data_IF_947427305170
#
_entry.id   IF_947427305170
#
_cell.length_a   1.000
_cell.length_b   1.000
_cell.length_c   1.000
_cell.angle_alpha   90.00
_cell.angle_beta   90.00
_cell.angle_gamma   90.00
#
_symmetry.space_group_name_H-M   'P 1'
#
loop_
_entity.id
_entity.type
_entity.pdbx_description
1 polymer ?
#
# COMPACT_ATOMS: atom_id res chain seq x y z
N UNK A 1 -3.82 20.74 16.89
CA UNK A 1 -4.69 21.23 16.15
C UNK A 1 -4.54 20.57 14.56
N UNK A 2 -5.35 20.19 13.90
CA UNK A 2 -5.58 19.14 12.63
C UNK A 2 -5.35 20.90 11.81
N UNK A 3 -4.84 20.47 10.73
CA UNK A 3 -4.75 21.25 9.29
C UNK A 3 -5.89 20.78 8.70
N UNK A 4 -6.82 21.62 9.27
CA UNK A 4 -8.47 21.76 8.52
C UNK A 4 -8.89 22.94 7.95
N UNK A 5 -9.13 22.89 6.69
CA UNK A 5 -10.11 23.95 5.83
C UNK A 5 -11.41 23.72 5.95
N UNK A 6 -12.00 24.89 6.18
CA UNK A 6 -13.65 25.03 5.99
C UNK A 6 -14.19 24.98 4.40
N UNK A 7 -14.52 24.23 4.11
CA UNK A 7 -14.95 24.38 2.43
C UNK A 7 -15.99 24.43 2.71
N UNK A 8 -16.93 25.37 1.55
CA UNK A 8 -18.16 25.73 1.61
C UNK A 8 -18.89 25.15 0.32
N UNK A 9 -19.64 24.48 0.27
CA UNK A 9 -20.07 23.35 -0.86
C UNK A 9 -21.58 24.10 -1.01
N UNK A 10 -22.16 24.72 -2.35
CA UNK A 10 -23.43 25.17 -2.24
C UNK A 10 -24.12 23.34 -2.64
N UNK A 11 -25.46 23.42 -2.18
CA UNK A 11 -26.54 22.33 -2.54
C UNK A 11 -26.42 21.98 -4.28
N UNK A 12 -26.49 20.76 -3.99
CA UNK A 12 -27.07 20.23 -5.91
C UNK A 12 -27.67 19.34 -5.44
N UNK A 13 -28.17 18.38 -6.77
CA UNK A 13 -28.64 16.92 -7.17
C UNK A 13 -27.65 15.66 -5.93
N UNK A 14 -28.33 15.30 -5.03
CA UNK A 14 -27.73 14.01 -4.52
C UNK A 14 -26.19 14.28 -3.38
N UNK A 15 -26.12 15.48 -3.29
CA UNK A 15 -25.54 16.33 -1.60
C UNK A 15 -26.39 17.04 -0.78
N UNK A 16 -26.06 17.14 0.49
CA UNK A 16 -26.80 18.65 0.77
C UNK A 16 -25.36 19.84 0.94
N UNK A 17 -26.18 20.58 0.81
CA UNK A 17 -24.66 21.93 1.31
C UNK A 17 -24.40 22.41 2.67
N UNK A 18 -23.13 22.85 2.69
CA UNK A 18 -22.83 23.27 4.27
C UNK A 18 -21.17 23.50 4.21
N UNK A 19 -20.86 23.43 5.45
CA UNK A 19 -19.41 23.68 5.59
C UNK A 19 -19.19 22.70 5.94
N UNK A 20 -18.10 21.92 5.11
CA UNK A 20 -17.01 21.02 5.78
C UNK A 20 -15.80 21.25 6.01
N UNK A 21 -15.27 20.50 6.87
CA UNK A 21 -13.89 20.62 7.97
C UNK A 21 -13.54 19.55 7.09
N UNK A 22 -12.21 19.68 5.97
CA UNK A 22 -11.81 18.80 5.29
C UNK A 22 -9.89 18.94 5.66
N UNK A 23 -9.42 18.09 5.23
CA UNK A 23 -8.06 18.20 5.63
C UNK A 23 -6.95 18.58 4.66
N UNK A 24 -6.38 19.45 5.19
CA UNK A 24 -5.38 20.50 3.95
C UNK A 24 -4.44 19.26 4.15
N UNK A 25 -3.45 19.81 2.61
CA UNK A 25 -2.74 19.21 2.54
C UNK A 25 -1.17 19.59 3.19
N UNK A 26 -0.06 19.38 3.54
CA UNK A 26 1.02 19.75 3.98
C UNK A 26 2.35 19.17 3.41
N UNK A 27 3.07 20.36 3.24
CA UNK A 27 4.19 20.34 2.42
C UNK A 27 5.10 19.28 3.80
N UNK A 28 6.08 18.29 2.49
CA UNK A 28 6.73 16.57 3.34
C UNK A 28 7.77 17.61 4.62
N UNK A 29 8.22 18.59 4.42
CA UNK A 29 9.44 19.38 4.99
C UNK A 29 8.93 19.57 6.85
N UNK A 30 7.59 19.44 6.29
CA UNK A 30 6.88 19.80 7.92
C UNK A 30 6.59 18.86 8.52
N UNK A 31 6.55 17.30 8.10
CA UNK A 31 5.87 16.47 8.66
C UNK A 31 7.31 15.39 9.27
N UNK A 32 7.86 14.97 10.39
CA UNK A 32 8.10 13.71 10.65
C UNK A 32 7.41 12.12 11.06
N UNK A 33 8.21 11.68 10.57
CA UNK A 33 7.94 10.06 11.36
C UNK A 33 8.12 9.74 13.34
N UNK A 34 7.12 9.02 13.17
CA UNK A 34 6.71 8.95 15.05
C UNK A 34 7.77 7.72 15.39
N UNK A 35 8.82 7.62 15.92
CA UNK A 35 9.26 6.09 16.27
C UNK A 35 7.85 5.14 17.18
N UNK A 36 7.91 4.13 16.72
CA UNK A 36 7.04 3.28 17.18
C UNK A 36 6.74 2.58 18.53
N UNK A 37 8.16 3.04 19.04
CA UNK A 37 8.70 2.24 20.68
C UNK A 37 8.47 3.77 21.64
N UNK A 38 9.16 4.96 21.19
CA UNK A 38 9.06 6.10 21.93
C UNK A 38 8.17 7.02 21.42
N UNK A 39 7.12 7.35 20.69
CA UNK A 39 6.48 8.18 20.24
C UNK A 39 7.18 9.21 19.76
N UNK A 40 8.24 9.34 19.80
CA UNK A 40 9.06 11.15 19.64
C UNK A 40 9.58 10.94 18.43
N UNK A 41 9.47 11.83 17.82
CA UNK A 41 9.49 12.30 16.31
C UNK A 41 11.04 12.25 16.37
N UNK A 42 11.22 10.89 14.42
CA UNK A 42 12.89 10.72 14.45
C UNK A 42 13.32 10.81 13.24
N UNK A 43 14.26 10.85 12.69
CA UNK A 43 14.93 10.41 11.31
C UNK A 43 14.86 8.97 10.75
N UNK A 44 14.85 8.84 9.72
CA UNK A 44 15.07 7.80 8.96
C UNK A 44 15.95 6.93 8.55
N UNK A 45 16.78 6.00 8.91
CA UNK A 45 17.68 5.53 8.05
C UNK A 45 17.14 3.72 7.33
N UNK A 46 17.97 3.51 6.47
CA UNK A 46 18.01 2.26 6.07
C UNK A 46 19.12 1.57 5.84
N UNK A 47 18.59 -0.53 6.21
CA UNK A 47 19.45 -1.11 6.28
C UNK A 47 19.18 -2.40 5.80
N UNK A 48 19.79 -3.49 5.31
CA UNK A 48 18.97 -4.86 4.98
C UNK A 48 19.31 -5.41 6.02
N UNK A 49 18.33 -6.76 6.19
CA UNK A 49 18.52 -7.72 7.17
C UNK A 49 19.14 -8.64 6.33
N UNK A 50 19.65 -10.01 6.99
CA UNK A 50 20.25 -11.05 7.07
C UNK A 50 19.30 -11.51 5.59
N UNK A 51 18.13 -11.81 5.55
CA UNK A 51 17.47 -12.20 4.56
C UNK A 51 17.61 -11.05 3.00
N UNK A 52 18.36 -10.41 3.34
CA UNK A 52 18.45 -9.69 1.72
C UNK A 52 17.04 -8.68 1.81
N UNK A 53 15.89 -8.43 2.73
CA UNK A 53 14.82 -7.40 3.14
C UNK A 53 15.46 -5.82 3.29
N UNK A 54 14.57 -5.36 2.48
CA UNK A 54 15.57 -3.48 2.82
C UNK A 54 14.50 -3.02 4.31
N UNK A 55 14.67 -2.35 5.14
CA UNK A 55 13.92 -2.23 5.90
C UNK A 55 14.90 -0.88 6.54
N UNK A 56 13.20 -0.19 7.33
CA UNK A 56 14.08 1.48 7.62
C UNK A 56 13.86 1.29 9.02
N UNK A 57 14.80 1.89 9.36
CA UNK A 57 14.87 2.10 10.95
C UNK A 57 15.24 3.36 11.60
N UNK A 58 14.76 3.60 13.32
CA UNK A 58 14.40 4.74 13.49
C UNK A 58 15.88 5.46 13.97
N UNK A 59 16.50 6.36 13.63
CA UNK A 59 18.15 7.14 13.33
C UNK A 59 17.74 8.20 14.24
N UNK A 60 18.42 8.99 15.55
CA UNK A 60 18.30 10.48 15.79
C UNK A 60 18.57 9.87 17.18
N UNK A 61 18.96 11.27 18.00
CA UNK A 61 19.15 11.20 19.26
C UNK A 61 17.72 10.33 20.87
N UNK A 62 17.09 10.66 20.09
CA UNK A 62 15.40 10.32 20.39
C UNK A 62 14.86 8.93 20.24
N UNK A 63 15.88 8.00 19.03
CA UNK A 63 14.97 7.22 18.61
C UNK A 63 15.55 6.08 19.28
N UNK A 64 14.78 5.03 19.22
CA UNK A 64 15.00 3.35 19.48
C UNK A 64 16.05 2.80 18.81
N UNK A 65 16.48 3.20 17.70
CA UNK A 65 16.60 2.27 16.57
C UNK A 65 15.80 1.01 16.00
N UNK A 66 14.39 1.19 16.44
CA UNK A 66 13.71 -0.17 15.99
C UNK A 66 13.70 0.18 14.72
N UNK A 67 13.13 -1.17 14.15
CA UNK A 67 12.45 -0.91 12.52
C UNK A 67 11.38 -0.51 12.41
N UNK A 68 11.24 0.12 11.69
CA UNK A 68 9.56 1.44 11.20
C UNK A 68 9.34 0.16 9.86
N UNK A 69 8.08 -0.90 10.12
CA UNK A 69 7.62 -1.86 8.97
C UNK A 69 6.94 -0.60 8.12
N UNK A 70 7.02 -0.88 6.32
CA UNK A 70 5.99 -0.55 5.78
C UNK A 70 4.42 -0.87 6.13
N UNK A 71 3.68 0.21 6.02
CA UNK A 71 2.45 0.06 6.78
C UNK A 71 1.56 -0.59 5.88
N UNK A 72 0.37 -2.20 6.20
CA UNK A 72 -0.02 -2.79 5.30
C UNK A 72 -1.09 -2.11 4.42
N UNK A 73 -1.12 -1.07 4.79
CA UNK A 73 -2.35 -0.09 3.80
C UNK A 73 -1.73 0.03 2.65
N UNK A 74 -0.28 0.31 2.54
CA UNK A 74 0.42 0.75 0.91
C UNK A 74 0.48 -0.81 0.40
N UNK A 75 0.04 -1.77 0.93
CA UNK A 75 -0.04 -2.87 0.12
C UNK A 75 -1.41 -3.28 -0.81
N UNK A 76 -2.48 -2.56 -0.30
CA UNK A 76 -3.42 -2.76 -0.78
C UNK A 76 -3.80 -2.02 -2.04
N UNK A 77 -4.44 -2.36 -2.95
CA UNK A 77 -5.09 -1.75 -4.10
C UNK A 77 -6.44 -0.43 -3.62
N UNK A 78 -5.64 0.41 -4.43
CA UNK A 78 -7.32 1.43 -4.17
C UNK A 78 -8.55 1.07 -5.09
N UNK A 79 -8.71 0.49 -5.97
CA UNK A 79 -9.84 -0.27 -6.49
C UNK A 79 -9.71 -1.72 -5.94
N UNK A 80 -10.40 -2.68 -5.67
CA UNK A 80 -10.87 -4.40 -5.03
C UNK A 80 -10.71 -4.49 -6.55
N UNK A 81 -10.16 -5.74 -6.55
CA UNK A 81 -9.96 -6.73 -7.93
C UNK A 81 -11.31 -7.54 -7.45
N UNK A 82 -12.40 -7.56 -8.56
CA UNK A 82 -13.72 -8.72 -8.44
C UNK A 82 -12.68 -10.09 -8.67
N UNK A 83 -13.50 -11.06 -7.07
CA UNK A 83 -13.02 -12.15 -6.75
C UNK A 83 -13.86 -13.17 -7.79
N UNK A 84 -14.93 -13.30 -8.52
CA UNK A 84 -15.30 -13.81 -9.93
C UNK A 84 -14.55 -13.42 -11.34
N UNK A 85 -14.28 -14.37 -11.57
CA UNK A 85 -13.76 -14.53 -12.89
C UNK A 85 -15.09 -13.77 -13.90
N UNK A 86 -14.68 -12.77 -14.75
CA UNK A 86 -15.69 -11.81 -15.89
C UNK A 86 -15.61 -12.89 -16.76
N UNK A 87 -16.59 -12.28 -17.68
CA UNK A 87 -17.23 -13.46 -18.97
C UNK A 87 -16.15 -13.24 -20.17
N UNK A 88 -14.84 -12.52 -19.76
CA UNK A 88 -13.42 -12.74 -20.61
C UNK A 88 -12.71 -13.58 -19.81
N UNK A 89 -12.51 -13.61 -18.80
CA UNK A 89 -11.50 -14.41 -17.98
C UNK A 89 -11.17 -15.99 -17.69
N UNK A 90 -10.19 -16.61 -17.97
CA UNK A 90 -10.46 -17.64 -17.76
C UNK A 90 -10.18 -17.90 -16.66
N UNK A 91 -10.91 -19.28 -15.66
CA UNK A 91 -10.87 -20.09 -14.87
C UNK A 91 -9.75 -20.59 -14.25
N UNK A 92 -9.48 -20.30 -13.12
CA UNK A 92 -7.71 -20.54 -12.74
C UNK A 92 -7.55 -21.71 -12.90
N UNK A 93 -8.35 -22.57 -13.34
CA UNK A 93 -8.47 -24.47 -12.71
C UNK A 93 -7.51 -24.86 -14.87
N UNK A 94 -8.16 -23.60 -15.43
CA UNK A 94 -7.42 -24.06 -17.01
C UNK A 94 -6.54 -23.22 -17.08
N UNK A 95 -6.12 -22.23 -16.37
CA UNK A 95 -4.66 -21.88 -16.32
C UNK A 95 -3.64 -22.20 -15.56
N UNK A 96 -3.59 -22.88 -14.51
CA UNK A 96 -3.22 -23.66 -13.62
C UNK A 96 -3.07 -25.68 -14.45
N UNK A 97 -3.71 -25.86 -14.65
CA UNK A 97 -3.61 -27.26 -16.10
C UNK A 97 -2.42 -27.18 -16.74
N UNK A 98 -1.13 -28.06 -16.39
CA UNK A 98 0.15 -28.24 -16.90
C UNK A 98 -0.03 -29.31 -18.52
N UNK A 99 -0.41 -28.21 -19.37
CA UNK A 99 -0.88 -29.03 -20.82
C UNK A 99 0.88 -29.33 -21.53
N UNK A 100 1.87 -28.85 -20.96
CA UNK A 100 3.21 -29.36 -21.31
C UNK A 100 4.12 -29.74 -20.20
N UNK A 101 5.07 -30.80 -20.52
CA UNK A 101 6.04 -31.59 -19.62
C UNK A 101 6.74 -32.60 -20.83
N UNK A 102 8.03 -31.23 -20.80
CA UNK A 102 8.99 -31.72 -21.72
C UNK A 102 9.63 -32.63 -21.60
N UNK A 103 9.58 -33.82 -20.18
CA UNK A 103 10.23 -34.95 -19.77
C UNK A 103 9.58 -36.12 -19.95
N UNK A 104 8.03 -35.61 -19.67
CA UNK A 104 7.21 -37.33 -19.76
C UNK A 104 6.62 -36.73 -21.52
N UNK A 105 7.31 -36.00 -22.26
CA UNK A 105 6.92 -36.03 -23.60
C UNK A 105 5.35 -35.59 -24.13
N UNK A 106 4.58 -34.62 -23.15
CA UNK A 106 3.33 -34.56 -22.89
C UNK A 106 3.06 -33.04 -23.71
N UNK A 107 2.25 -32.23 -24.75
CA UNK A 107 2.04 -30.94 -25.11
C UNK A 107 2.76 -30.85 -26.27
N UNK A 108 3.72 -31.94 -26.92
CA UNK A 108 4.38 -31.60 -28.28
C UNK A 108 3.13 -32.38 -28.82
N UNK A 109 2.04 -31.69 -29.93
CA UNK A 109 1.93 -32.30 -31.33
C UNK A 109 3.02 -32.89 -31.77
N UNK A 110 2.89 -33.98 -32.62
CA UNK A 110 3.82 -34.52 -34.10
C UNK A 110 3.77 -33.36 -35.05
N UNK A 111 5.10 -32.53 -35.44
CA UNK A 111 5.70 -31.88 -36.51
C UNK A 111 5.71 -32.66 -37.67
#
# INVERSE_FOLDING_TARGET
MPFQVKKHIKQGEGHTGGIFSIEAPLHVSNVQVLDPVTGKPCKIGYKYLEDGTKVRFARGMNASGAVIPRPEILKERRKPRPTSPGPKDTPIDLVLEKTYDAKAGIGMPDL
#
